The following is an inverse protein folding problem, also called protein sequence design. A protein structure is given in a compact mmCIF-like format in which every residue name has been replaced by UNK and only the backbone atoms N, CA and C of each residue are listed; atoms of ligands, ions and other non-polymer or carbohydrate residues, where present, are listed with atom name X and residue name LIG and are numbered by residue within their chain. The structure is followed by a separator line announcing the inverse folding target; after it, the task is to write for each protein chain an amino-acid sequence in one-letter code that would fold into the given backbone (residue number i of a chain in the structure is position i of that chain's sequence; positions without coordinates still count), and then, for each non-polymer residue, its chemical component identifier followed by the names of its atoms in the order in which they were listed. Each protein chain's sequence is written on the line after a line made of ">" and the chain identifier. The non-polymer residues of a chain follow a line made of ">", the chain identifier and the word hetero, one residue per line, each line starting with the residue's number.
data_IF_406256986185
#
_entry.id   IF_406256986185
#
_cell.length_a   1.000
_cell.length_b   1.000
_cell.length_c   1.000
_cell.angle_alpha   90.00
_cell.angle_beta   90.00
_cell.angle_gamma   90.00
#
_symmetry.space_group_name_H-M   'P 1'
#
loop_
_entity.id
_entity.type
_entity.pdbx_description
1 polymer ?
#
# COMPACT_ATOMS: atom_id res chain seq x y z
N UNK A 1 -7.82 16.90 12.54
CA UNK A 1 -7.71 15.30 11.85
C UNK A 1 -6.72 13.87 12.93
N UNK A 2 -7.95 13.62 13.45
CA UNK A 2 -6.93 12.44 14.51
C UNK A 2 -6.69 10.87 13.94
N UNK A 3 -5.53 11.08 13.53
CA UNK A 3 -4.98 9.68 13.12
C UNK A 3 -5.19 8.86 14.14
N UNK A 4 -5.69 7.58 14.09
CA UNK A 4 -6.07 6.95 15.22
C UNK A 4 -4.84 6.34 15.88
N UNK A 5 -4.75 5.85 17.25
CA UNK A 5 -3.50 5.50 17.75
C UNK A 5 -3.28 4.12 17.23
N UNK A 6 -3.92 3.45 16.38
CA UNK A 6 -3.88 2.24 15.73
C UNK A 6 -3.53 2.51 13.85
N UNK A 7 -3.49 3.42 13.60
CA UNK A 7 -3.02 3.74 11.76
C UNK A 7 -1.94 3.81 12.25
N UNK A 8 -1.38 3.19 10.92
CA UNK A 8 -0.02 3.40 10.38
C UNK A 8 0.23 4.16 9.92
N UNK A 9 0.94 4.82 10.10
CA UNK A 9 1.58 6.21 9.44
C UNK A 9 2.20 5.35 7.56
N UNK A 10 1.27 5.45 6.72
CA UNK A 10 1.98 5.48 5.51
C UNK A 10 1.67 6.73 4.65
N UNK A 11 3.23 6.77 4.24
CA UNK A 11 4.06 7.36 3.21
C UNK A 11 4.33 6.86 2.14
N UNK A 12 3.82 7.92 0.98
CA UNK A 12 4.28 7.23 -0.44
C UNK A 12 5.91 7.62 -0.32
N UNK A 13 6.85 6.70 -0.85
CA UNK A 13 8.00 6.47 -1.27
C UNK A 13 8.38 6.97 -2.90
N UNK A 14 7.36 6.29 -3.57
CA UNK A 14 8.12 6.31 -5.15
C UNK A 14 6.74 5.93 -6.02
N UNK A 15 6.74 6.52 -6.89
CA UNK A 15 5.74 5.84 -7.77
C UNK A 15 6.88 4.87 -9.02
N UNK A 16 6.50 3.95 -8.90
CA UNK A 16 7.42 2.32 -10.16
C UNK A 16 6.49 2.60 -11.10
N UNK A 17 6.86 2.91 -12.34
CA UNK A 17 5.84 2.64 -13.52
C UNK A 17 6.03 0.70 -13.69
N UNK A 18 5.48 0.03 -13.71
CA UNK A 18 5.37 -1.68 -14.22
C UNK A 18 5.64 -1.29 -15.32
N UNK A 19 7.44 -1.52 -15.63
CA UNK A 19 7.94 -2.31 -16.80
C UNK A 19 8.05 -3.52 -17.33
N UNK A 20 7.02 -3.81 -17.66
CA UNK A 20 6.78 -5.32 -18.07
C UNK A 20 7.44 -5.44 -19.32
N UNK A 21 8.32 -6.49 -19.80
CA UNK A 21 9.21 -6.67 -21.37
C UNK A 21 8.14 -7.48 -22.19
N UNK A 22 7.53 -7.82 -21.50
CA UNK A 22 6.44 -8.91 -22.39
C UNK A 22 5.42 -8.21 -23.12
N UNK A 23 4.96 -8.01 -23.92
CA UNK A 23 4.05 -7.72 -25.25
C UNK A 23 2.65 -7.77 -24.17
N UNK A 24 2.26 -7.41 -23.24
CA UNK A 24 0.77 -7.31 -22.58
C UNK A 24 0.97 -5.31 -22.22
N UNK A 25 -0.19 -4.94 -22.63
CA UNK A 25 -0.10 -3.69 -22.04
C UNK A 25 -1.27 -3.61 -20.34
N UNK A 26 -0.05 -3.60 -19.77
CA UNK A 26 -0.86 -3.16 -18.59
C UNK A 26 -0.49 -1.86 -17.77
N UNK A 27 -0.82 -0.94 -18.36
CA UNK A 27 -0.88 0.48 -17.20
C UNK A 27 -1.09 -0.01 -15.72
N UNK A 28 -0.10 -0.11 -15.36
CA UNK A 28 0.28 -0.91 -13.95
C UNK A 28 1.47 0.31 -13.36
N UNK A 29 0.39 1.09 -12.38
CA UNK A 29 1.61 1.87 -11.87
C UNK A 29 1.45 1.19 -10.28
N UNK A 30 2.59 0.53 -10.06
CA UNK A 30 3.10 0.28 -8.55
C UNK A 30 3.45 1.82 -7.58
N UNK A 31 2.96 1.71 -6.68
CA UNK A 31 3.59 2.77 -5.43
C UNK A 31 4.57 1.88 -4.27
N UNK A 32 5.33 2.87 -3.91
CA UNK A 32 6.33 1.62 -2.84
C UNK A 32 5.60 2.81 -1.49
N UNK A 33 5.13 2.14 -0.54
CA UNK A 33 4.63 2.43 0.65
C UNK A 33 5.22 2.55 1.42
N UNK A 34 6.19 3.57 2.40
CA UNK A 34 6.77 3.53 3.84
C UNK A 34 5.44 3.26 4.74
N UNK A 35 5.76 2.18 5.67
CA UNK A 35 4.25 2.12 6.56
C UNK A 35 5.39 2.03 8.18
N UNK A 36 5.24 3.05 9.05
CA UNK A 36 6.08 3.13 10.14
C UNK A 36 4.14 2.67 11.21
N UNK A 37 5.06 1.68 12.27
CA UNK A 37 4.23 1.13 13.03
C UNK A 37 4.13 2.24 14.58
N UNK A 38 3.21 2.69 14.64
CA UNK A 38 3.15 3.79 15.53
C UNK A 38 3.44 2.82 16.87
N UNK A 39 3.48 2.02 17.67
CA UNK A 39 3.70 1.35 18.87
C UNK A 39 4.95 0.76 18.63
N UNK A 40 5.72 0.53 17.78
CA UNK A 40 7.29 0.16 18.03
C UNK A 40 8.57 0.90 16.89
N UNK A 41 7.46 1.61 16.10
CA UNK A 41 8.78 2.67 15.64
C UNK A 41 9.74 1.80 14.72
N UNK A 42 8.92 0.42 13.96
CA UNK A 42 9.19 -0.26 13.08
C UNK A 42 8.77 0.22 11.61
N UNK A 43 9.44 0.40 11.04
CA UNK A 43 9.51 0.73 9.43
C UNK A 43 9.94 -0.30 8.72
N UNK A 44 8.52 -0.36 7.58
CA UNK A 44 8.31 -1.72 6.48
C UNK A 44 8.11 -1.29 5.37
N UNK A 45 9.10 -1.51 3.87
CA UNK A 45 8.52 -1.13 2.45
C UNK A 45 8.07 -2.11 1.93
N UNK A 46 6.49 -1.50 1.77
CA UNK A 46 5.52 -2.55 0.78
C UNK A 46 5.57 -2.20 -0.50
N UNK A 47 5.09 -2.74 -1.91
CA UNK A 47 4.52 -2.12 -2.90
C UNK A 47 3.42 -2.67 -3.05
N UNK A 48 2.43 -1.58 -3.76
CA UNK A 48 1.31 -2.09 -4.18
C UNK A 48 0.95 -1.63 -5.29
N UNK A 49 0.14 -2.75 -6.14
CA UNK A 49 -0.04 -2.35 -7.31
C UNK A 49 -1.05 -1.32 -7.38
N UNK A 50 -1.26 -0.22 -8.16
CA UNK A 50 -2.24 0.47 -8.29
C UNK A 50 -3.15 0.57 -9.50
N UNK A 51 -3.78 -0.41 -10.12
CA UNK A 51 -4.16 -0.83 -11.33
C UNK A 51 -5.69 -1.40 -10.69
N UNK A 52 -6.78 -1.66 -12.19
CA UNK A 52 -8.12 -0.93 -12.07
C UNK A 52 -8.48 -1.67 -11.01
N UNK A 53 -8.06 -3.53 -10.67
CA UNK A 53 -8.74 -4.10 -10.31
C UNK A 53 -7.40 -5.25 -9.32
N UNK A 54 -7.18 -4.94 -8.01
CA UNK A 54 -6.55 -5.66 -7.29
C UNK A 54 -7.68 -6.31 -6.40
N UNK A 55 -6.71 -7.96 -5.93
CA UNK A 55 -7.61 -9.01 -5.71
C UNK A 55 -7.76 -8.25 -3.84
N UNK A 56 -8.94 -8.52 -3.25
CA UNK A 56 -9.25 -8.05 -1.91
C UNK A 56 -7.89 -9.02 -0.79
N UNK A 57 -7.65 -10.21 -1.75
CA UNK A 57 -6.87 -11.48 -0.98
C UNK A 57 -5.13 -10.65 -1.06
N UNK A 58 -4.81 -10.21 -1.96
CA UNK A 58 -3.57 -9.58 -2.11
C UNK A 58 -3.63 -8.25 -1.50
N UNK A 59 -4.43 -7.44 -1.09
CA UNK A 59 -4.66 -6.23 -0.68
C UNK A 59 -3.91 -6.29 0.94
N UNK A 60 -4.53 -7.62 1.41
CA UNK A 60 -4.52 -8.01 2.42
C UNK A 60 -3.06 -9.00 3.09
N UNK A 61 -2.97 -9.55 1.94
CA UNK A 61 -0.98 -10.17 2.07
C UNK A 61 -0.50 -8.55 2.11
N UNK A 62 -1.12 -7.68 1.71
CA UNK A 62 0.31 -6.36 1.26
C UNK A 62 0.20 -5.79 2.88
N UNK A 63 -1.47 -5.62 3.50
CA UNK A 63 -1.50 -5.07 4.67
C UNK A 63 -0.58 -6.17 5.75
N UNK A 64 -0.61 -6.80 5.86
CA UNK A 64 0.02 -7.96 6.77
C UNK A 64 1.15 -7.77 6.66
N UNK A 65 2.18 -7.40 5.37
CA UNK A 65 3.34 -7.43 5.39
C UNK A 65 4.04 -6.10 5.87
N UNK A 66 2.79 -4.87 5.87
CA UNK A 66 2.88 -3.79 5.98
C UNK A 66 2.61 -2.99 7.58
N UNK A 67 2.12 -4.68 8.02
CA UNK A 67 2.17 -4.39 9.64
C UNK A 67 1.16 -3.26 9.87
N UNK A 68 -0.23 -3.52 9.14
CA UNK A 68 -1.58 -3.01 9.51
C UNK A 68 -2.52 -3.68 10.31
N UNK A 69 -2.43 -2.98 11.68
CA UNK A 69 -3.13 -3.74 12.28
C UNK A 69 -5.10 -3.25 11.65
N UNK A 70 -5.25 -2.79 10.97
CA UNK A 70 -6.72 -2.15 10.67
C UNK A 70 -6.38 -2.17 9.13
N UNK A 71 -7.17 -2.96 8.49
CA UNK A 71 -7.04 -3.30 7.10
C UNK A 71 -7.91 -2.40 6.56
N UNK A 72 -8.96 -2.09 7.13
CA UNK A 72 -9.96 -1.07 6.85
C UNK A 72 -9.58 0.47 6.69
N UNK A 73 -8.69 0.79 7.39
CA UNK A 73 -7.85 1.85 7.12
C UNK A 73 -6.82 1.73 6.08
N UNK A 74 -6.31 0.79 5.96
CA UNK A 74 -5.20 0.82 4.48
C UNK A 74 -6.22 0.85 3.50
N UNK A 75 -7.34 0.09 3.01
CA UNK A 75 -8.10 0.54 2.02
C UNK A 75 -8.53 1.61 2.23
N UNK A 76 -9.03 2.37 2.88
CA UNK A 76 -9.50 3.38 2.79
C UNK A 76 -8.39 4.55 2.35
N UNK A 77 -6.95 4.60 2.84
CA UNK A 77 -5.85 5.00 2.55
C UNK A 77 -5.58 4.87 0.94
N UNK A 78 -5.20 3.56 0.60
CA UNK A 78 -5.67 3.18 -0.86
C UNK A 78 -6.38 3.93 -1.75
N UNK A 79 -7.82 3.94 -1.71
CA UNK A 79 -9.21 4.19 -2.03
C UNK A 79 -8.69 5.53 -2.09
N UNK A 80 -8.15 6.50 -1.31
CA UNK A 80 -7.62 8.16 -1.29
C UNK A 80 -6.84 8.70 -2.00
N UNK A 81 -6.38 7.63 -2.42
CA UNK A 81 -4.79 7.73 -3.06
C UNK A 81 -4.52 7.43 -4.75
N UNK A 82 -5.66 7.02 -5.06
CA UNK A 82 -5.83 6.36 -6.05
C UNK A 82 -6.56 7.20 -7.10
#
# INVERSE_FOLDING_TARGET
>A
MTTSPNEIEVELVEEVPNASPRRYWVADSNVVLRCTRPKTGEKRTVTVPMHDRIRIGTLKSIAERAGAEDFEAFCRWIDRNR
#
